data_IF_174050166592
#
_entry.id   IF_174050166592
#
_cell.length_a   1.000
_cell.length_b   1.000
_cell.length_c   1.000
_cell.angle_alpha   90.00
_cell.angle_beta   90.00
_cell.angle_gamma   90.00
#
_symmetry.space_group_name_H-M   'P 1'
#
loop_
_entity.id
_entity.type
_entity.pdbx_description
1 polymer ?
#
# COMPACT_ATOMS: atom_id res chain seq x y z
N UNK A 1 2.59 6.80 48.48
CA UNK A 1 3.77 7.11 47.43
C UNK A 1 4.37 6.07 46.27
N UNK A 2 3.77 5.07 46.54
CA UNK A 2 4.11 3.60 45.54
C UNK A 2 2.83 3.82 44.46
N UNK A 3 1.28 4.27 44.90
CA UNK A 3 0.59 4.13 43.74
C UNK A 3 0.49 5.42 42.80
N UNK A 4 1.32 6.24 43.29
CA UNK A 4 1.22 7.27 42.55
C UNK A 4 2.18 7.09 40.86
N UNK A 5 3.10 6.51 41.39
CA UNK A 5 4.48 6.20 40.50
C UNK A 5 3.91 5.09 39.29
N UNK A 6 3.03 4.42 39.72
CA UNK A 6 2.37 3.76 38.70
C UNK A 6 1.80 4.17 37.79
N UNK A 7 0.92 5.23 38.62
CA UNK A 7 -0.16 5.62 37.79
C UNK A 7 0.52 6.16 36.29
N UNK A 8 1.45 7.17 36.83
CA UNK A 8 2.44 8.38 36.00
C UNK A 8 3.25 7.41 35.12
N UNK A 9 3.68 6.27 35.21
CA UNK A 9 4.73 5.47 34.15
C UNK A 9 3.52 5.17 33.17
N UNK A 10 1.96 4.83 33.56
CA UNK A 10 0.69 4.26 32.45
C UNK A 10 0.59 5.38 31.97
N UNK A 11 0.54 6.61 31.82
CA UNK A 11 0.34 7.78 31.04
C UNK A 11 1.71 8.01 29.94
N UNK A 12 2.67 8.01 30.21
CA UNK A 12 3.98 8.53 29.44
C UNK A 12 3.85 7.59 28.68
N UNK A 13 3.38 6.20 28.52
CA UNK A 13 3.21 5.17 27.71
C UNK A 13 2.47 5.13 26.32
N UNK A 14 1.31 5.54 27.06
CA UNK A 14 0.14 6.16 25.93
C UNK A 14 0.39 7.07 25.01
N UNK A 15 1.41 7.62 25.39
CA UNK A 15 2.09 9.09 24.49
C UNK A 15 2.95 8.93 23.10
N UNK A 16 3.36 7.78 23.12
CA UNK A 16 4.79 7.65 22.13
C UNK A 16 4.17 6.91 20.91
N UNK A 17 2.91 6.29 20.95
CA UNK A 17 2.42 5.29 19.91
C UNK A 17 1.70 6.06 18.64
N UNK A 18 1.00 7.54 18.83
CA UNK A 18 0.77 8.41 17.74
C UNK A 18 1.66 8.90 16.57
N UNK A 19 2.94 9.21 17.41
CA UNK A 19 3.99 10.11 16.87
C UNK A 19 4.70 8.75 15.52
N UNK A 20 4.80 7.65 16.31
CA UNK A 20 5.50 6.86 15.68
C UNK A 20 4.59 6.28 14.09
N UNK A 21 3.14 6.15 14.73
CA UNK A 21 2.51 6.27 12.85
C UNK A 21 2.30 7.29 12.20
N UNK A 22 2.21 8.51 12.32
CA UNK A 22 2.04 9.44 11.60
C UNK A 22 3.70 9.73 10.63
N UNK A 23 5.00 9.32 11.39
CA UNK A 23 6.31 8.71 10.55
C UNK A 23 6.29 8.05 9.64
N UNK A 24 5.66 7.00 9.68
CA UNK A 24 5.83 5.67 9.31
C UNK A 24 4.76 6.06 7.64
N UNK A 25 4.31 6.85 7.50
CA UNK A 25 2.94 7.20 6.47
C UNK A 25 4.08 8.23 5.62
N UNK A 26 4.83 9.21 6.49
CA UNK A 26 5.43 10.04 5.67
C UNK A 26 6.71 9.53 5.03
N UNK A 27 7.47 8.24 6.13
CA UNK A 27 7.94 7.77 5.19
C UNK A 27 8.20 6.89 4.21
N UNK A 28 7.07 6.35 3.75
CA UNK A 28 6.66 5.62 2.79
C UNK A 28 5.99 6.39 2.11
N UNK A 29 5.37 7.24 1.59
CA UNK A 29 5.36 8.47 0.77
C UNK A 29 6.47 8.76 0.15
N UNK A 30 8.10 9.05 1.19
CA UNK A 30 8.86 9.73 0.45
C UNK A 30 10.10 8.44 -0.10
N UNK A 31 9.48 7.42 0.46
CA UNK A 31 10.33 5.87 -0.57
C UNK A 31 9.53 5.77 -1.92
N UNK A 32 8.29 6.09 -1.98
CA UNK A 32 7.90 6.17 -3.50
C UNK A 32 8.26 6.95 -3.70
N UNK A 33 8.28 8.33 -3.62
CA UNK A 33 8.88 9.64 -4.49
C UNK A 33 10.24 9.55 -4.63
N UNK A 34 11.08 8.75 -4.01
CA UNK A 34 12.43 8.63 -4.54
C UNK A 34 12.85 6.92 -5.32
N UNK A 35 11.42 6.02 -5.49
CA UNK A 35 11.63 5.60 -6.60
C UNK A 35 10.92 5.57 -8.11
N UNK A 36 11.94 5.74 -8.45
CA UNK A 36 12.05 6.07 -10.25
C UNK A 36 10.51 5.48 -10.70
N UNK A 37 9.74 4.85 -10.85
CA UNK A 37 8.82 4.60 -11.55
C UNK A 37 7.45 5.21 -10.74
N UNK A 38 7.17 5.10 -9.30
CA UNK A 38 6.61 5.87 -8.82
C UNK A 38 6.50 7.52 -8.92
N UNK A 39 7.47 8.00 -8.52
CA UNK A 39 7.99 9.68 -8.33
C UNK A 39 7.20 10.10 -9.95
N UNK A 40 6.90 9.85 -10.62
CA UNK A 40 6.28 10.80 -11.59
C UNK A 40 4.99 10.58 -11.30
N UNK A 41 4.08 9.85 -10.75
CA UNK A 41 2.88 9.76 -10.68
C UNK A 41 2.73 10.88 -9.58
N UNK A 42 3.32 11.29 -8.59
CA UNK A 42 3.02 12.34 -7.74
C UNK A 42 2.95 13.29 -8.58
N UNK A 43 3.16 13.89 -9.75
CA UNK A 43 2.91 15.01 -10.74
C UNK A 43 1.79 15.13 -10.79
N UNK A 44 0.98 14.71 -11.16
CA UNK A 44 0.16 14.40 -12.44
C UNK A 44 -1.07 13.25 -11.40
N UNK A 45 -0.97 12.90 -10.26
CA UNK A 45 -2.12 12.43 -9.95
C UNK A 45 -2.95 13.17 -9.14
N UNK A 46 -4.87 12.82 -9.01
CA UNK A 46 -5.12 13.57 -8.24
C UNK A 46 -5.10 13.11 -6.55
N UNK A 47 -5.29 11.88 -6.14
CA UNK A 47 -4.73 11.64 -4.99
C UNK A 47 -4.27 10.59 -4.52
N UNK A 48 -4.11 9.87 -3.60
CA UNK A 48 -3.33 8.76 -3.55
C UNK A 48 -3.80 7.93 -2.08
N UNK A 49 -3.55 7.09 -2.10
CA UNK A 49 -3.85 5.91 -0.92
C UNK A 49 -2.54 5.39 -0.85
N UNK A 50 -2.16 5.44 0.88
CA UNK A 50 -0.70 4.93 0.83
C UNK A 50 -1.00 3.89 1.76
N UNK A 51 -0.14 2.69 2.14
CA UNK A 51 -0.11 1.68 3.03
C UNK A 51 1.08 1.37 3.68
N UNK A 52 1.63 1.92 5.05
CA UNK A 52 3.09 1.45 5.14
C UNK A 52 3.45 -0.02 4.89
N UNK A 53 2.52 -0.52 5.91
CA UNK A 53 2.70 -2.16 6.33
C UNK A 53 1.45 -2.75 5.33
N UNK A 54 1.57 -3.36 4.50
CA UNK A 54 0.60 -5.05 4.38
C UNK A 54 1.34 -6.28 5.00
N UNK A 55 0.67 -6.68 5.73
CA UNK A 55 1.13 -7.85 6.19
C UNK A 55 0.40 -9.26 5.32
N UNK A 56 1.20 -10.12 4.39
CA UNK A 56 0.26 -11.27 3.54
C UNK A 56 0.85 -12.64 4.56
N UNK A 57 0.42 -13.49 4.68
CA UNK A 57 0.49 -15.09 5.58
C UNK A 57 -0.25 -15.70 5.28
N UNK A 58 0.01 -17.10 5.07
CA UNK A 58 -1.30 -18.56 4.61
C UNK A 58 -0.39 -19.34 4.54
N UNK A 59 -1.15 -20.96 4.18
CA UNK A 59 -0.77 -21.86 3.61
C UNK A 59 -1.26 -22.39 2.56
N UNK A 60 -2.53 -23.06 2.88
CA UNK A 60 -3.26 -23.20 1.91
C UNK A 60 -4.11 -22.14 1.57
N UNK A 61 -4.87 -21.66 2.02
CA UNK A 61 -5.31 -20.31 2.21
C UNK A 61 -4.89 -19.38 3.54
N UNK A 62 -4.59 -18.09 2.34
CA UNK A 62 -3.64 -17.07 2.76
C UNK A 62 -4.66 -16.07 2.90
N UNK A 63 -4.15 -14.62 3.72
CA UNK A 63 -4.73 -13.32 3.63
C UNK A 63 -3.46 -12.53 3.85
N UNK A 64 -4.01 -11.28 3.60
CA UNK A 64 -3.29 -9.54 3.57
C UNK A 64 -4.28 -8.71 4.50
N UNK A 65 -3.46 -7.87 4.80
CA UNK A 65 -4.15 -6.97 5.60
C UNK A 65 -3.05 -6.04 5.71
N UNK A 66 -4.20 -4.04 5.84
CA UNK A 66 -3.00 -3.34 6.02
C UNK A 66 -3.91 -2.02 6.77
N UNK A 67 -2.89 -1.20 7.10
CA UNK A 67 -4.09 0.23 7.19
C UNK A 67 -3.47 1.06 6.53
N UNK A 68 -4.29 1.96 5.80
CA UNK A 68 -3.22 3.10 5.08
C UNK A 68 -4.61 4.48 5.18
N UNK A 69 -3.71 5.15 4.84
CA UNK A 69 -3.96 6.73 4.36
C UNK A 69 -4.68 7.39 3.23
N UNK A 70 -5.43 7.95 3.09
CA UNK A 70 -6.32 8.35 1.65
C UNK A 70 -5.51 9.92 1.46
N UNK A 71 -5.05 11.13 0.41
CA UNK A 71 -4.88 12.01 0.58
C UNK A 71 -5.09 12.64 -0.53
N UNK A 72 -5.52 13.44 -1.05
CA UNK A 72 -6.49 14.56 -1.92
C UNK A 72 -5.48 15.77 -2.06
N UNK A 73 -5.10 16.21 -3.43
CA UNK A 73 -4.52 17.24 -3.34
C UNK A 73 -2.90 17.72 -2.64
N UNK A 74 -2.62 16.45 -2.08
CA UNK A 74 -1.42 16.22 -1.16
C UNK A 74 -2.04 16.50 0.48
N UNK A 75 -3.57 16.62 0.64
CA UNK A 75 -4.04 16.72 2.04
C UNK A 75 -4.63 15.34 2.27
N UNK A 76 -4.29 15.54 3.69
CA UNK A 76 -5.15 13.95 4.26
C UNK A 76 -6.68 14.10 4.16
N UNK A 77 -7.10 12.97 3.84
CA UNK A 77 -8.74 12.92 3.99
C UNK A 77 -9.37 11.94 4.36
N UNK A 78 -8.77 10.88 5.10
CA UNK A 78 -9.07 9.87 5.43
C UNK A 78 -8.43 8.67 5.85
N UNK A 79 -9.00 7.68 6.24
CA UNK A 79 -8.13 6.25 6.61
C UNK A 79 -9.14 5.18 5.83
N UNK A 80 -8.02 4.30 5.52
CA UNK A 80 -8.36 3.59 4.41
C UNK A 80 -7.74 1.35 4.98
N UNK A 81 -8.44 0.40 5.41
CA UNK A 81 -7.96 -0.57 5.06
C UNK A 81 -8.09 -1.20 3.99
N UNK A 82 -7.40 -2.36 3.61
CA UNK A 82 -7.36 -3.30 3.16
C UNK A 82 -7.16 -4.78 3.33
N UNK A 83 -7.93 -5.81 2.77
CA UNK A 83 -8.16 -6.92 3.00
C UNK A 83 -8.43 -8.28 1.53
N UNK A 84 -7.50 -8.78 2.12
CA UNK A 84 -7.32 -9.80 0.46
C UNK A 84 -7.55 -11.52 1.01
N UNK A 85 -8.33 -12.09 0.54
CA UNK A 85 -8.43 -13.64 0.83
C UNK A 85 -7.41 -14.88 -0.29
N UNK A 86 -6.88 -14.86 -0.56
CA UNK A 86 -5.42 -15.73 -1.54
C UNK A 86 -5.88 -17.04 -0.78
N UNK A 87 -6.36 -17.62 -2.18
CA UNK A 87 -6.20 -19.50 -2.51
C UNK A 87 -5.04 -19.96 -3.10
N UNK A 88 -4.38 -20.83 -2.59
CA UNK A 88 -3.29 -21.22 -3.05
C UNK A 88 -2.32 -21.77 -2.29
N UNK A 89 -1.21 -22.82 -2.62
CA UNK A 89 -0.17 -23.06 -1.79
C UNK A 89 0.67 -22.09 -1.93
N UNK A 90 0.82 -21.09 -0.23
CA UNK A 90 1.67 -20.32 -0.51
C UNK A 90 2.22 -20.55 1.13
N UNK A 91 3.49 -21.22 1.65
CA UNK A 91 3.71 -21.08 2.86
C UNK A 91 4.74 -20.27 2.74
N UNK A 92 4.48 -19.40 3.79
CA UNK A 92 5.41 -17.72 4.34
C UNK A 92 4.34 -17.04 4.75
N UNK A 93 5.11 -16.03 5.34
CA UNK A 93 4.78 -14.63 5.12
C UNK A 93 5.19 -13.46 4.53
N UNK A 94 5.24 -12.57 4.24
CA UNK A 94 5.49 -11.32 3.34
C UNK A 94 5.01 -9.97 3.89
N UNK A 95 5.77 -8.83 3.78
CA UNK A 95 5.23 -7.53 4.41
C UNK A 95 5.79 -6.52 3.30
N UNK A 96 4.69 -5.41 2.61
CA UNK A 96 5.02 -5.00 1.68
C UNK A 96 4.44 -3.61 1.77
N UNK A 97 5.10 -2.48 1.29
CA UNK A 97 4.34 -1.08 1.34
C UNK A 97 3.14 -0.88 0.25
N UNK A 98 2.64 -0.34 0.23
CA UNK A 98 1.52 -0.24 -1.32
C UNK A 98 1.44 1.23 -1.51
N UNK A 99 1.09 1.75 -2.62
CA UNK A 99 0.51 3.02 -2.25
C UNK A 99 -0.23 3.29 -4.10
N UNK A 100 -1.20 3.66 -4.23
CA UNK A 100 -2.10 3.72 -5.24
C UNK A 100 -2.62 5.20 -5.59
N UNK A 101 -2.51 5.15 -6.72
CA UNK A 101 -2.63 6.50 -7.06
C UNK A 101 -4.15 6.66 -7.99
N UNK A 102 -4.49 7.87 -7.90
CA UNK A 102 -5.93 7.96 -8.40
C UNK A 102 -5.48 8.99 -9.51
N UNK A 103 -6.03 8.96 -10.90
CA UNK A 103 -5.47 9.99 -12.02
C UNK A 103 -6.57 10.96 -12.26
N UNK A 104 -7.86 11.20 -11.53
CA UNK A 104 -8.22 12.06 -11.67
C UNK A 104 -9.39 11.92 -10.57
N UNK A 105 -10.45 12.46 -10.32
CA UNK A 105 -11.86 12.57 -9.16
C UNK A 105 -12.77 11.66 -9.17
N UNK A 106 -13.15 11.12 -10.33
CA UNK A 106 -14.14 9.89 -10.97
C UNK A 106 -13.24 8.56 -10.00
N UNK A 107 -12.16 8.17 -10.25
CA UNK A 107 -11.25 7.26 -9.33
C UNK A 107 -11.02 7.10 -8.29
N UNK A 108 -10.92 8.67 -7.87
CA UNK A 108 -11.14 9.11 -6.30
C UNK A 108 -12.57 8.61 -5.76
N UNK A 109 -13.41 9.41 -5.89
CA UNK A 109 -14.62 8.99 -5.81
C UNK A 109 -15.04 7.69 -5.64
N UNK A 110 -14.50 6.97 -6.75
CA UNK A 110 -15.12 5.16 -7.02
C UNK A 110 -13.97 4.29 -5.47
N UNK A 111 -12.87 4.76 -5.20
CA UNK A 111 -12.05 4.42 -4.65
C UNK A 111 -12.47 4.93 -2.75
N UNK A 112 -13.20 6.02 -2.98
CA UNK A 112 -13.79 6.57 -1.49
C UNK A 112 -14.87 6.33 -0.90
N UNK A 113 -15.73 5.70 -2.35
CA UNK A 113 -17.30 5.35 -2.25
C UNK A 113 -17.51 4.24 -0.48
N UNK A 114 -16.94 3.84 -0.31
CA UNK A 114 -16.73 3.07 1.18
C UNK A 114 -16.58 1.51 1.11
N UNK A 115 -17.14 1.04 -0.34
CA UNK A 115 -16.41 -0.63 -0.38
C UNK A 115 -15.52 -0.87 -1.95
N UNK A 116 -14.64 -0.45 -1.91
CA UNK A 116 -14.01 -0.82 -3.11
C UNK A 116 -13.03 -2.05 -3.41
N UNK A 117 -13.06 -2.57 -4.53
CA UNK A 117 -12.54 -4.25 -4.90
C UNK A 117 -11.71 -3.79 -6.33
N UNK A 118 -10.86 -4.37 -6.19
CA UNK A 118 -9.55 -4.56 -7.66
C UNK A 118 -10.35 -5.64 -8.09
N UNK A 119 -10.50 -6.13 -9.57
CA UNK A 119 -10.59 -7.25 -9.45
C UNK A 119 -9.61 -7.80 -10.03
N UNK A 120 -9.79 -9.30 -10.71
CA UNK A 120 -8.47 -10.16 -11.06
C UNK A 120 -7.53 -9.50 -11.93
N UNK A 121 -8.13 -8.71 -12.87
CA UNK A 121 -7.25 -8.50 -14.07
C UNK A 121 -6.22 -6.99 -13.71
N UNK A 122 -6.32 -6.61 -12.29
CA UNK A 122 -5.63 -5.53 -11.41
C UNK A 122 -4.19 -5.90 -11.13
N UNK A 123 -3.16 -5.41 -11.72
CA UNK A 123 -1.65 -5.65 -11.75
C UNK A 123 -0.83 -4.78 -10.92
N UNK A 124 0.12 -5.09 -9.67
CA UNK A 124 0.70 -3.77 -8.88
C UNK A 124 2.22 -3.73 -9.92
N UNK A 125 2.79 -2.64 -9.97
CA UNK A 125 4.50 -2.78 -10.36
C UNK A 125 5.14 -2.89 -9.04
N UNK A 126 5.41 -3.86 -8.76
CA UNK A 126 7.19 -3.99 -8.15
C UNK A 126 8.09 -3.74 -8.12
N UNK A 127 8.45 -3.11 -7.19
CA UNK A 127 9.25 -1.82 -7.03
C UNK A 127 10.42 -2.79 -6.60
N UNK A 128 11.85 -2.93 -6.55
CA UNK A 128 12.95 -4.04 -5.72
C UNK A 128 13.29 -2.33 -4.84
N UNK A 129 13.35 -3.12 -3.45
CA UNK A 129 13.90 -1.78 -2.70
C UNK A 129 15.56 -1.47 -2.77
N UNK A 130 15.76 -2.52 -3.78
CA UNK A 130 17.69 -1.68 -3.91
C UNK A 130 17.77 -0.67 -5.09
N UNK A 131 16.29 -0.64 -5.70
CA UNK A 131 16.09 0.44 -6.71
C UNK A 131 16.49 2.11 -6.56
N UNK A 132 15.93 2.58 -5.23
CA UNK A 132 16.04 3.35 -4.43
C UNK A 132 18.21 4.13 -4.26
N UNK A 133 18.82 3.21 -4.42
CA UNK A 133 20.49 3.62 -4.44
C UNK A 133 21.37 3.46 -5.38
N UNK A 134 20.70 3.16 -6.54
CA UNK A 134 21.83 3.54 -7.67
C UNK A 134 20.68 3.88 -9.27
N UNK A 135 20.79 4.70 -9.76
CA UNK A 135 20.27 5.28 -11.56
C UNK A 135 20.45 4.26 -12.23
N UNK A 136 18.96 3.65 -12.50
CA UNK A 136 18.64 3.26 -13.98
C UNK A 136 19.08 1.78 -13.66
N UNK A 137 18.14 1.26 -13.66
CA UNK A 137 18.05 -0.14 -14.18
C UNK A 137 16.12 -0.55 -14.13
N UNK A 138 15.87 -1.13 -15.69
CA UNK A 138 14.46 -1.66 -16.19
C UNK A 138 14.15 -2.29 -15.46
N UNK A 139 12.83 -2.16 -14.30
CA UNK A 139 11.94 -3.04 -13.23
C UNK A 139 11.74 -4.23 -13.89
N UNK A 140 12.16 -5.62 -13.50
CA UNK A 140 11.91 -6.72 -13.67
C UNK A 140 10.54 -7.28 -13.53
N UNK A 141 9.74 -7.30 -14.01
CA UNK A 141 8.31 -7.80 -14.15
C UNK A 141 8.66 -8.96 -13.69
N UNK A 142 8.67 -9.52 -12.42
CA UNK A 142 8.87 -10.78 -12.58
C UNK A 142 6.87 -11.56 -11.62
N UNK A 143 5.82 -11.44 -12.93
CA UNK A 143 4.87 -11.72 -12.66
C UNK A 143 4.70 -13.27 -13.87
N UNK A 144 5.10 -14.21 -13.49
CA UNK A 144 4.40 -15.54 -14.00
C UNK A 144 3.12 -15.83 -13.70
N UNK A 145 2.41 -15.42 -14.45
CA UNK A 145 0.77 -15.94 -14.45
C UNK A 145 0.97 -16.62 -15.87
N UNK A 146 0.72 -17.57 -16.08
CA UNK A 146 0.43 -18.37 -17.59
C UNK A 146 -1.12 -17.99 -17.87
N UNK A 147 -1.01 -16.80 -18.36
CA UNK A 147 -2.68 -16.34 -19.19
C UNK A 147 -2.00 -15.11 -19.96
N UNK A 148 -2.18 -15.92 -21.28
CA UNK A 148 -2.23 -14.93 -22.25
C UNK A 148 -3.51 -13.57 -22.53
N UNK A 149 -2.29 -12.37 -22.44
CA UNK A 149 -2.91 -11.52 -22.89
C UNK A 149 -2.12 -10.35 -22.08
N UNK A 150 -0.87 -10.05 -22.82
CA UNK A 150 0.13 -8.36 -22.33
C UNK A 150 -0.82 -7.46 -21.50
N UNK A 151 -0.86 -7.34 -20.81
CA UNK A 151 -0.75 -6.60 -19.75
C UNK A 151 0.54 -5.76 -19.11
N UNK A 152 1.38 -5.49 -20.27
CA UNK A 152 2.66 -4.35 -20.11
C UNK A 152 2.19 -3.96 -18.77
N UNK A 153 2.93 -4.04 -17.43
CA UNK A 153 2.55 -3.10 -16.42
C UNK A 153 3.71 -2.21 -16.33
N UNK A 154 4.26 -0.99 -17.57
CA UNK A 154 4.49 -0.16 -17.45
C UNK A 154 3.62 0.79 -16.94
N UNK A 155 3.98 1.21 -15.72
CA UNK A 155 3.41 2.43 -14.60
C UNK A 155 2.32 3.27 -15.13
N UNK A 156 1.47 2.28 -15.93
CA UNK A 156 0.27 2.94 -16.46
C UNK A 156 -1.10 3.09 -15.85
N UNK A 157 -1.98 4.16 -15.90
CA UNK A 157 -3.36 3.70 -15.15
C UNK A 157 -4.02 3.16 -16.04
N UNK A 158 -4.68 1.75 -14.92
CA UNK A 158 -5.71 0.55 -15.30
C UNK A 158 -6.92 1.63 -15.08
N UNK A 159 -8.03 1.55 -15.55
CA UNK A 159 -9.18 2.00 -15.12
C UNK A 159 -9.32 3.90 -13.86
N UNK A 160 -8.20 4.21 -14.09
CA UNK A 160 -7.67 5.61 -13.54
C UNK A 160 -7.22 5.54 -12.36
N UNK A 161 -6.33 4.34 -11.93
CA UNK A 161 -5.82 3.91 -10.55
C UNK A 161 -4.39 3.21 -11.01
N UNK A 162 -2.81 3.65 -10.43
CA UNK A 162 -1.88 2.73 -10.96
C UNK A 162 -1.84 2.51 -9.54
N UNK A 163 -0.71 1.00 -9.33
CA UNK A 163 -0.89 0.14 -8.00
C UNK A 163 0.35 -0.23 -8.04
N UNK A 164 1.40 0.53 -6.88
CA UNK A 164 2.97 0.33 -6.76
C UNK A 164 3.15 -0.22 -5.35
N UNK A 165 4.02 -1.52 -5.27
CA UNK A 165 4.44 -2.26 -4.17
C UNK A 165 5.97 -2.03 -3.54
N UNK A 166 6.69 -1.85 -2.98
CA UNK A 166 7.79 -1.99 -2.23
C UNK A 166 7.64 -3.49 -1.34
N UNK A 167 8.39 -4.36 -1.47
CA UNK A 167 8.91 -5.58 -0.45
C UNK A 167 9.47 -4.78 0.60
N UNK A 168 9.29 -4.97 2.01
CA UNK A 168 9.68 -4.87 2.90
C UNK A 168 10.76 -6.29 3.41
N UNK A 169 10.29 -7.34 3.40
CA UNK A 169 10.61 -8.79 3.44
C UNK A 169 9.68 -9.93 3.32
N UNK A 170 10.52 -11.06 3.59
CA UNK A 170 10.14 -12.42 3.31
C UNK A 170 10.14 -13.40 2.13
N UNK A 171 9.94 -14.32 1.92
CA UNK A 171 9.86 -15.31 1.51
C UNK A 171 9.01 -15.16 -0.29
N UNK A 172 8.22 -14.30 -0.34
CA UNK A 172 6.93 -14.34 -1.10
C UNK A 172 7.74 -13.21 -2.20
N UNK A 173 7.65 -13.51 -3.94
CA UNK A 173 7.60 -12.47 -4.65
C UNK A 173 6.90 -12.13 -5.28
N UNK A 174 5.56 -12.92 -4.96
CA UNK A 174 4.04 -11.98 -5.94
C UNK A 174 3.50 -11.37 -4.95
N UNK A 175 3.04 -9.67 -5.41
CA UNK A 175 2.38 -8.68 -5.39
C UNK A 175 1.17 -9.03 -6.52
N UNK A 176 0.12 -10.00 -5.94
CA UNK A 176 -0.70 -10.00 -6.58
C UNK A 176 -2.12 -8.99 -5.70
N UNK A 177 -2.60 -7.69 -6.83
CA UNK A 177 -3.51 -7.13 -5.92
C UNK A 177 -4.94 -7.20 -6.49
N UNK A 178 -5.24 -8.34 -7.57
CA UNK A 178 -6.72 -8.73 -7.36
C UNK A 178 -7.37 -9.09 -6.26
N UNK A 179 -8.59 -9.07 -5.91
CA UNK A 179 -8.96 -9.59 -5.07
C UNK A 179 -9.06 -8.54 -3.54
N UNK A 180 -8.01 -7.57 -3.69
CA UNK A 180 -8.08 -6.82 -2.78
C UNK A 180 -9.31 -5.94 -2.60
N UNK A 181 -9.94 -5.90 -1.06
CA UNK A 181 -11.18 -5.56 -0.59
C UNK A 181 -10.36 -3.91 0.40
N UNK A 182 -11.10 -3.00 0.06
CA UNK A 182 -11.00 -1.94 0.69
C UNK A 182 -11.66 -1.13 1.00
N UNK A 183 -11.46 -0.47 2.37
CA UNK A 183 -12.51 0.09 3.17
C UNK A 183 -11.89 1.93 3.56
N UNK A 184 -13.13 2.57 3.02
CA UNK A 184 -12.70 3.71 3.67
C UNK A 184 -13.54 4.90 4.27
N UNK A 185 -13.48 5.57 5.31
CA UNK A 185 -13.29 6.10 6.20
C UNK A 185 -13.00 7.54 5.79
N UNK A 186 -13.96 8.61 6.08
CA UNK A 186 -13.75 9.99 6.18
C UNK A 186 -12.71 10.32 6.97
N UNK A 187 -12.31 11.49 7.01
CA UNK A 187 -11.48 12.10 8.11
C UNK A 187 -12.60 13.14 9.13
N UNK A 188 -12.65 12.14 10.36
CA UNK A 188 -13.83 13.32 11.23
C UNK A 188 -12.86 15.16 11.03
N UNK A 189 -14.13 16.09 10.95
CA UNK A 189 -13.77 17.43 11.04
C UNK A 189 -13.59 17.66 12.57
#
# INVERSE_FOLDING_TARGET
MKAAIRLLCCLVLAGWSVASLADSYSDTVTLFKNAGESAAFFKDCYGYAVFPTIGKGGLVVGGAHGSGRVYAHGKYVGDTSMTQVTVGFQAGGQAYSQIIFFKDQRAFDEFTNGNFEFGADVSAVAITAAAGASTGTTGSSAGASGGKKDASTEGKYYKGMAVFTIVKGGAMYQATVGGQKFKYTAKSS
#
